data_IF_218204512349
#
_entry.id   IF_218204512349
#
_cell.length_a   1.000
_cell.length_b   1.000
_cell.length_c   1.000
_cell.angle_alpha   90.00
_cell.angle_beta   90.00
_cell.angle_gamma   90.00
#
_symmetry.space_group_name_H-M   'P 1'
#
loop_
_entity.id
_entity.type
_entity.pdbx_description
1 polymer ?
#
# COMPACT_ATOMS: atom_id res chain seq x y z
N UNK A 1 12.24 8.96 -6.64
CA UNK A 1 12.03 8.45 -5.65
C UNK A 1 10.72 8.47 -4.77
N UNK A 2 10.15 7.32 -4.97
CA UNK A 2 8.59 7.42 -4.79
C UNK A 2 8.42 7.40 -2.92
N UNK A 3 7.61 8.05 -2.60
CA UNK A 3 7.70 8.66 -0.98
C UNK A 3 7.55 6.96 -0.74
N UNK A 4 8.03 6.64 0.56
CA UNK A 4 7.53 5.18 1.30
C UNK A 4 7.16 5.34 2.62
N UNK A 5 6.19 5.30 2.64
CA UNK A 5 5.10 4.83 4.34
C UNK A 5 4.91 3.66 4.89
N UNK A 6 5.47 3.63 6.00
CA UNK A 6 5.43 2.73 7.07
C UNK A 6 3.49 1.85 7.37
N UNK A 7 3.48 1.32 7.76
CA UNK A 7 2.34 0.50 8.29
C UNK A 7 1.22 1.28 9.13
N UNK A 8 2.08 1.61 9.64
CA UNK A 8 1.59 2.81 10.87
C UNK A 8 1.21 4.41 10.65
N UNK A 9 2.25 4.65 9.22
CA UNK A 9 1.49 6.15 8.86
C UNK A 9 0.55 5.36 8.17
N UNK A 10 0.19 4.72 7.07
CA UNK A 10 -0.65 3.88 5.94
C UNK A 10 -1.79 4.33 7.06
N UNK A 11 -2.21 3.61 8.57
CA UNK A 11 -2.86 3.37 9.02
C UNK A 11 -3.47 4.82 9.77
N UNK A 12 -2.63 5.89 9.93
CA UNK A 12 -3.29 7.27 10.05
C UNK A 12 -3.60 7.86 9.00
N UNK A 13 -3.35 8.29 7.85
CA UNK A 13 -3.32 8.37 7.23
C UNK A 13 -4.70 8.13 6.50
N UNK A 14 -4.98 6.69 6.32
CA UNK A 14 -6.25 6.18 5.59
C UNK A 14 -7.25 5.60 6.94
N UNK A 15 -7.21 5.65 8.52
CA UNK A 15 -8.50 5.20 9.05
C UNK A 15 -8.30 6.36 9.94
N UNK A 16 -7.41 7.29 9.78
CA UNK A 16 -7.88 8.94 11.23
C UNK A 16 -7.38 8.24 12.20
N UNK A 17 -6.34 7.21 12.45
CA UNK A 17 -6.27 7.15 14.32
C UNK A 17 -4.60 6.58 14.44
N UNK A 18 -3.38 6.79 15.45
CA UNK A 18 -2.51 6.01 15.73
C UNK A 18 -2.90 4.19 16.02
N UNK A 19 -1.66 3.84 15.71
CA UNK A 19 -1.29 1.97 16.02
C UNK A 19 0.07 1.66 15.93
N UNK A 20 -0.12 0.52 16.22
CA UNK A 20 1.74 -0.20 16.49
C UNK A 20 2.18 -0.81 15.65
N UNK A 21 2.91 -1.56 15.40
CA UNK A 21 3.41 -2.20 13.86
C UNK A 21 2.51 -3.40 13.68
N UNK A 22 2.42 -3.89 14.73
CA UNK A 22 1.80 -5.57 14.69
C UNK A 22 0.14 -5.22 14.43
N UNK A 23 -0.51 -4.24 14.98
CA UNK A 23 -1.91 -3.56 14.54
C UNK A 23 -2.02 -3.34 13.43
N UNK A 24 -0.92 -2.08 12.93
CA UNK A 24 -0.98 -1.84 11.25
C UNK A 24 -1.24 -2.75 10.35
N UNK A 25 -0.11 -3.41 10.95
CA UNK A 25 0.02 -4.69 9.95
C UNK A 25 -0.91 -5.78 9.78
N UNK A 26 -1.30 -6.01 10.99
CA UNK A 26 -3.11 -6.78 10.67
C UNK A 26 -4.74 -6.31 9.78
N UNK A 27 -4.48 -5.11 10.13
CA UNK A 27 -5.69 -3.80 9.42
C UNK A 27 -5.20 -4.00 7.88
N UNK A 28 -4.07 -3.66 7.86
CA UNK A 28 -3.58 -3.86 5.69
C UNK A 28 -3.57 -4.58 4.75
N UNK A 29 -3.13 -5.70 6.12
CA UNK A 29 -3.03 -7.44 5.05
C UNK A 29 -4.20 -7.75 4.36
N UNK A 30 -5.68 -7.16 4.69
CA UNK A 30 -6.72 -7.61 4.21
C UNK A 30 -7.28 -6.32 3.18
N UNK A 31 -6.63 -5.12 3.51
CA UNK A 31 -6.89 -4.39 2.31
C UNK A 31 -6.12 -4.10 1.26
N UNK A 32 -4.67 -4.26 1.12
CA UNK A 32 -4.02 -4.87 0.36
C UNK A 32 -4.10 -5.65 -0.69
N UNK A 33 -4.61 -7.34 0.20
CA UNK A 33 -4.89 -8.48 -0.28
C UNK A 33 -6.24 -7.97 -1.43
N UNK A 34 -7.46 -7.17 -1.09
CA UNK A 34 -8.49 -7.02 -1.86
C UNK A 34 -8.00 -6.11 -2.72
N UNK A 35 -7.34 -5.19 -2.36
CA UNK A 35 -6.39 -4.02 -3.32
C UNK A 35 -5.86 -4.89 -4.49
N UNK A 36 -5.19 -5.10 -4.35
CA UNK A 36 -4.26 -6.14 -5.20
C UNK A 36 -5.26 -7.11 -6.26
N UNK A 37 -6.19 -8.20 -5.36
CA UNK A 37 -7.17 -8.17 -6.50
C UNK A 37 -8.06 -7.53 -7.32
N UNK A 38 -8.43 -6.46 -6.64
CA UNK A 38 -9.03 -5.53 -7.64
C UNK A 38 -8.20 -4.62 -8.80
N UNK A 39 -6.86 -4.68 -8.48
CA UNK A 39 -5.93 -4.39 -9.26
C UNK A 39 -5.64 -5.35 -10.46
N UNK A 40 -5.55 -6.79 -10.13
CA UNK A 40 -5.31 -7.38 -11.29
C UNK A 40 -6.12 -7.35 -12.64
N UNK A 41 -6.92 -6.97 -13.09
CA UNK A 41 -7.23 -6.83 -14.33
C UNK A 41 -6.60 -5.47 -15.41
N UNK A 42 -6.19 -4.72 -14.55
CA UNK A 42 -5.25 -3.69 -14.86
C UNK A 42 -3.90 -3.98 -15.27
N UNK A 43 -3.48 -3.85 -16.43
CA UNK A 43 -1.83 -4.26 -17.19
C UNK A 43 -1.40 -3.08 -16.40
N UNK A 44 -0.27 -3.42 -16.00
CA UNK A 44 1.01 -3.01 -15.10
C UNK A 44 0.54 -2.90 -13.95
N UNK A 45 -0.32 -2.49 -12.96
CA UNK A 45 -1.00 -1.96 -11.89
C UNK A 45 -0.29 -3.28 -10.95
N UNK A 46 -0.05 -4.53 -10.89
CA UNK A 46 0.99 -5.29 -10.12
C UNK A 46 2.36 -4.40 -9.62
N UNK A 47 2.73 -3.92 -10.23
CA UNK A 47 4.16 -3.19 -9.88
C UNK A 47 3.68 -1.86 -9.45
N UNK A 48 2.69 -1.40 -9.25
CA UNK A 48 2.36 0.15 -8.73
C UNK A 48 2.34 -0.21 -6.85
N UNK A 49 2.22 -1.09 -6.40
CA UNK A 49 1.86 -1.25 -4.86
C UNK A 49 3.54 -1.69 -4.37
N UNK A 50 4.44 -1.45 -3.97
CA UNK A 50 5.60 -2.28 -3.58
C UNK A 50 6.12 -2.26 -2.44
N UNK A 51 6.67 -3.57 -1.79
CA UNK A 51 7.00 -3.70 -0.62
C UNK A 51 8.51 -3.11 -0.22
N UNK A 52 9.00 -2.75 0.50
CA UNK A 52 10.19 -1.84 0.74
C UNK A 52 10.18 -2.62 2.25
N UNK A 53 11.35 -3.74 2.21
CA UNK A 53 11.68 -4.78 3.15
C UNK A 53 12.08 -3.87 4.45
N UNK A 54 11.57 -3.67 5.74
CA UNK A 54 12.17 -3.26 6.83
C UNK A 54 11.73 -2.09 6.77
N UNK A 55 11.00 -1.36 5.83
CA UNK A 55 10.33 0.37 5.97
C UNK A 55 9.02 0.55 5.51
N UNK A 56 8.26 -0.06 5.00
CA UNK A 56 6.90 -0.31 4.26
C UNK A 56 6.64 -0.08 3.33
N UNK A 57 6.21 0.62 2.34
CA UNK A 57 5.16 0.38 1.20
C UNK A 57 5.79 1.61 0.22
N UNK A 58 5.29 1.81 -1.22
CA UNK A 58 5.91 2.60 -2.25
C UNK A 58 4.93 3.05 -2.88
N UNK A 59 3.95 3.66 -3.31
CA UNK A 59 3.09 4.14 -4.56
C UNK A 59 3.31 4.38 -5.52
N UNK A 60 3.63 3.78 -6.85
CA UNK A 60 3.78 4.29 -7.91
C UNK A 60 2.91 3.87 -9.79
N UNK A 61 2.10 4.45 -9.90
CA UNK A 61 1.62 4.19 -10.91
C UNK A 61 2.42 4.94 -11.78
N UNK A 62 2.45 4.09 -12.99
CA UNK A 62 2.46 5.09 -14.36
C UNK A 62 1.22 5.12 -14.90
N UNK A 63 0.56 6.06 -14.91
CA UNK A 63 -0.62 6.16 -15.25
C UNK A 63 -0.11 6.46 -17.12
N UNK A 64 -0.44 5.64 -17.32
CA UNK A 64 -0.27 5.65 -19.12
C UNK A 64 -2.12 6.76 -19.22
N UNK A 65 -1.40 7.89 -19.76
CA UNK A 65 -2.89 8.63 -21.04
C UNK A 65 -3.19 7.94 -21.83
N UNK A 66 -4.51 7.04 -21.51
CA UNK A 66 -4.73 6.50 -22.63
C UNK A 66 -5.48 7.96 -23.71
#
# INVERSE_FOLDING_TARGET
PGLVLSPTELVSYSHGFKSNQLEAARILRPVFSRLRSKLVPIPGAQDWIRNVRGAGYVFEAQVVKI
#
